data_IF_507044419066
#
_entry.id   IF_507044419066
#
_cell.length_a   1.000
_cell.length_b   1.000
_cell.length_c   1.000
_cell.angle_alpha   90.00
_cell.angle_beta   90.00
_cell.angle_gamma   90.00
#
_symmetry.space_group_name_H-M   'P 1'
#
loop_
_entity.id
_entity.type
_entity.pdbx_description
1 polymer ?
#
# COMPACT_ATOMS: atom_id res chain seq x y z
N UNK A 1 51.61 -2.24 32.28
CA UNK A 1 50.25 -2.61 32.81
C UNK A 1 49.29 -1.35 32.11
N UNK A 2 50.01 -0.32 31.61
CA UNK A 2 49.57 0.94 30.70
C UNK A 2 48.57 0.28 29.76
N UNK A 3 49.17 -0.53 29.02
CA UNK A 3 48.72 -1.36 27.43
C UNK A 3 47.12 -2.02 27.49
N UNK A 4 47.18 -2.55 29.07
CA UNK A 4 45.49 -2.94 28.91
C UNK A 4 44.57 -1.95 29.19
N UNK A 5 45.24 -0.55 30.10
CA UNK A 5 44.08 0.64 30.48
C UNK A 5 43.64 1.40 28.88
N UNK A 6 44.99 1.27 28.14
CA UNK A 6 44.75 1.81 26.75
C UNK A 6 43.97 1.04 25.59
N UNK A 7 43.73 -0.15 26.00
CA UNK A 7 42.66 -1.01 25.24
C UNK A 7 41.59 -1.11 26.00
N UNK A 8 41.14 -1.01 26.81
CA UNK A 8 39.93 -0.85 27.84
C UNK A 8 39.34 0.64 27.41
N UNK A 9 40.17 2.05 27.28
CA UNK A 9 39.71 2.76 26.83
C UNK A 9 39.19 3.03 25.73
N UNK A 10 39.68 2.12 24.50
CA UNK A 10 39.46 1.74 23.14
C UNK A 10 37.84 1.68 23.15
N UNK A 11 38.09 0.01 23.81
CA UNK A 11 36.54 -0.66 23.81
C UNK A 11 35.35 -0.11 23.81
N UNK A 12 35.78 1.05 24.95
CA UNK A 12 34.61 1.83 25.70
C UNK A 12 33.66 3.17 24.75
N UNK A 13 34.93 3.47 24.50
CA UNK A 13 35.19 4.48 23.02
C UNK A 13 34.06 3.56 22.01
N UNK A 14 34.34 2.97 21.30
CA UNK A 14 34.26 1.91 20.33
C UNK A 14 32.67 1.71 20.83
N UNK A 15 32.50 1.11 22.08
CA UNK A 15 31.58 0.54 21.88
C UNK A 15 30.01 1.74 22.56
N UNK A 16 30.82 3.34 22.66
CA UNK A 16 29.88 4.03 22.93
C UNK A 16 29.57 4.84 21.92
N UNK A 17 30.80 4.82 21.08
CA UNK A 17 30.21 4.97 18.98
C UNK A 17 29.38 4.21 18.56
N UNK A 18 29.29 3.51 18.32
CA UNK A 18 28.57 2.13 18.22
C UNK A 18 26.99 2.78 18.56
N UNK A 19 26.67 2.55 20.41
CA UNK A 19 25.87 2.97 20.72
C UNK A 19 24.89 4.41 20.23
N UNK A 20 26.11 5.69 19.89
CA UNK A 20 25.56 6.77 19.34
C UNK A 20 25.19 6.91 18.38
N UNK A 21 25.56 5.86 17.12
CA UNK A 21 25.01 5.90 15.55
C UNK A 21 23.93 4.77 15.98
N UNK A 22 23.34 3.67 16.69
CA UNK A 22 21.95 3.31 16.95
C UNK A 22 21.26 4.19 17.40
N UNK A 23 21.10 5.40 18.10
CA UNK A 23 20.94 5.99 18.99
C UNK A 23 20.10 7.33 17.91
N UNK A 24 21.08 7.52 17.07
CA UNK A 24 21.26 8.51 16.30
C UNK A 24 20.13 7.66 15.24
N UNK A 25 19.95 6.93 14.25
CA UNK A 25 19.00 6.29 13.33
C UNK A 25 17.94 6.33 14.28
N UNK A 26 17.90 5.36 15.57
CA UNK A 26 16.35 5.58 15.95
C UNK A 26 16.03 6.97 15.81
N UNK A 27 16.63 7.88 16.05
CA UNK A 27 16.24 9.32 16.49
C UNK A 27 15.57 9.78 15.26
N UNK A 28 16.33 9.51 14.09
CA UNK A 28 15.64 9.95 12.80
C UNK A 28 14.47 9.16 12.39
N UNK A 29 14.17 7.60 12.90
CA UNK A 29 12.97 6.99 12.54
C UNK A 29 11.99 7.26 13.62
N UNK A 30 12.03 8.05 14.80
CA UNK A 30 11.18 8.47 15.93
C UNK A 30 10.98 9.93 14.97
N UNK A 31 11.59 10.72 14.54
CA UNK A 31 11.48 12.02 14.31
C UNK A 31 10.50 11.94 12.80
N UNK A 32 10.81 11.49 11.93
CA UNK A 32 10.33 11.27 10.36
C UNK A 32 8.34 10.37 10.86
N UNK A 33 8.62 9.37 11.77
CA UNK A 33 6.99 9.14 12.44
C UNK A 33 6.46 9.91 13.04
N UNK A 34 7.02 11.29 14.03
CA UNK A 34 6.26 12.20 14.35
C UNK A 34 5.87 13.20 14.12
N UNK A 35 6.91 13.19 12.78
CA UNK A 35 6.31 14.48 11.92
C UNK A 35 5.03 13.95 11.20
N UNK A 36 5.32 12.40 10.44
CA UNK A 36 4.45 12.18 9.85
C UNK A 36 3.02 11.60 10.18
N UNK A 37 2.74 11.07 11.59
CA UNK A 37 1.60 10.66 12.53
C UNK A 37 1.05 11.45 13.14
N UNK A 38 1.65 12.54 13.47
CA UNK A 38 1.11 14.07 14.08
C UNK A 38 -0.04 14.56 13.03
N UNK A 39 -0.92 13.54 11.91
CA UNK A 39 -2.22 13.68 11.42
C UNK A 39 -3.24 13.35 11.88
N UNK A 40 -3.39 12.48 12.42
CA UNK A 40 -4.40 11.88 12.60
C UNK A 40 -4.99 11.24 13.76
N UNK A 41 -4.35 12.06 14.48
CA UNK A 41 -5.08 11.71 16.39
C UNK A 41 -6.10 13.26 16.67
N UNK A 42 -7.08 13.83 15.97
CA UNK A 42 -8.42 14.05 16.90
C UNK A 42 -9.67 14.06 15.98
N UNK A 43 -10.31 13.19 16.66
CA UNK A 43 -11.78 12.91 15.65
C UNK A 43 -12.27 11.82 15.43
N UNK A 44 -12.76 10.87 16.05
CA UNK A 44 -13.96 9.66 15.43
C UNK A 44 -14.08 9.08 16.93
N UNK A 45 -14.06 9.90 17.93
CA UNK A 45 -15.73 8.78 18.74
C UNK A 45 -16.52 9.70 18.27
N UNK A 46 -17.90 8.61 18.01
CA UNK A 46 -19.39 9.29 17.74
C UNK A 46 -19.54 9.44 16.66
N UNK A 47 -20.90 8.77 16.00
CA UNK A 47 -22.10 9.22 15.49
C UNK A 47 -21.59 9.53 13.99
N UNK A 48 -22.85 8.17 13.77
CA UNK A 48 -23.74 8.58 12.42
C UNK A 48 -24.64 9.48 12.47
N UNK A 49 -25.94 9.94 11.29
CA UNK A 49 -25.58 10.16 9.76
C UNK A 49 -25.85 11.22 9.34
N UNK A 50 -26.11 11.04 7.80
CA UNK A 50 -26.17 12.36 6.76
C UNK A 50 -26.18 13.95 7.00
N UNK A 51 -25.51 14.22 5.64
CA UNK A 51 -25.87 15.28 4.74
C UNK A 51 -24.99 16.61 4.30
N UNK A 52 -25.07 15.45 2.32
CA UNK A 52 -24.98 16.44 1.66
C UNK A 52 -24.26 17.82 1.49
N UNK A 53 -23.36 17.74 0.63
CA UNK A 53 -23.05 19.27 -0.81
C UNK A 53 -21.84 19.86 -0.57
N UNK A 54 -21.15 19.83 -1.71
CA UNK A 54 -20.18 20.65 -2.33
C UNK A 54 -18.59 20.67 -2.40
N UNK A 55 -18.06 20.78 -3.29
CA UNK A 55 -17.18 21.61 -4.04
C UNK A 55 -15.91 22.36 -3.58
N UNK A 56 -14.70 22.38 -3.85
CA UNK A 56 -14.18 22.06 -5.06
C UNK A 56 -12.87 22.06 -5.21
N UNK A 57 -12.32 20.82 -6.65
CA UNK A 57 -11.51 21.68 -7.29
C UNK A 57 -9.39 21.26 -6.53
N UNK A 58 -8.63 20.67 -7.30
CA UNK A 58 -8.32 19.86 -8.57
C UNK A 58 -7.04 19.00 -8.39
N UNK A 59 -7.17 17.95 -8.50
CA UNK A 59 -5.45 17.14 -9.56
C UNK A 59 -6.29 16.33 -10.24
N UNK A 60 -6.88 16.49 -11.25
CA UNK A 60 -7.06 15.84 -12.22
C UNK A 60 -5.68 14.82 -12.84
N UNK A 61 -5.81 13.90 -12.81
CA UNK A 61 -4.94 12.34 -13.07
C UNK A 61 -6.16 11.66 -13.48
N UNK A 62 -6.47 11.84 -15.00
CA UNK A 62 -7.75 10.91 -15.63
C UNK A 62 -7.28 9.64 -16.25
N UNK A 63 -7.54 8.76 -14.87
CA UNK A 63 -8.25 7.41 -15.28
C UNK A 63 -9.64 7.16 -15.12
N UNK A 64 -10.18 8.43 -15.43
CA UNK A 64 -11.85 7.91 -15.85
C UNK A 64 -11.71 6.85 -17.05
N UNK A 65 -11.65 6.02 -16.86
CA UNK A 65 -12.37 4.68 -17.66
C UNK A 65 -13.36 3.67 -16.88
N UNK A 66 -14.03 5.16 -16.39
CA UNK A 66 -15.89 4.82 -15.91
C UNK A 66 -15.99 4.96 -17.44
N UNK A 67 -15.38 4.53 -18.58
CA UNK A 67 -16.45 3.56 -19.12
C UNK A 67 -17.72 2.80 -18.84
N UNK A 68 -19.03 2.57 -18.81
CA UNK A 68 -20.07 2.29 -18.43
C UNK A 68 -20.05 0.63 -18.62
N UNK A 69 -18.84 -0.02 -17.97
CA UNK A 69 -18.95 -1.59 -18.20
C UNK A 69 -19.90 -2.27 -17.51
N UNK A 70 -21.04 -2.50 -18.69
CA UNK A 70 -21.66 -2.94 -18.28
C UNK A 70 -21.62 -4.00 -17.46
N UNK A 71 -22.74 -4.17 -15.91
CA UNK A 71 -22.83 -5.24 -15.46
C UNK A 71 -22.67 -6.87 -16.02
N UNK A 72 -23.69 -6.63 -17.26
CA UNK A 72 -23.58 -7.88 -17.56
C UNK A 72 -22.45 -8.24 -18.46
N UNK A 73 -21.22 -7.66 -19.02
CA UNK A 73 -20.08 -7.73 -19.52
C UNK A 73 -19.22 -8.21 -18.34
N UNK A 74 -19.44 -7.62 -17.14
CA UNK A 74 -18.13 -7.56 -16.12
C UNK A 74 -18.88 -9.50 -15.47
N UNK A 75 -20.03 -9.88 -15.93
CA UNK A 75 -20.74 -11.06 -15.40
C UNK A 75 -20.22 -12.21 -15.93
N UNK A 76 -20.21 -11.87 -17.12
CA UNK A 76 -20.30 -12.60 -18.71
C UNK A 76 -18.29 -13.02 -18.53
N UNK A 77 -17.65 -11.50 -18.24
CA UNK A 77 -15.94 -12.15 -18.35
C UNK A 77 -15.75 -12.78 -17.25
N UNK A 78 -15.90 -12.57 -15.93
CA UNK A 78 -15.65 -12.94 -14.21
C UNK A 78 -16.60 -14.65 -14.95
N UNK A 79 -17.22 -15.05 -15.89
CA UNK A 79 -18.19 -16.54 -15.84
C UNK A 79 -16.99 -17.04 -16.76
N UNK A 80 -16.22 -16.41 -17.22
CA UNK A 80 -15.89 -17.18 -18.54
C UNK A 80 -14.06 -16.96 -17.88
N UNK A 81 -13.87 -16.30 -17.06
CA UNK A 81 -12.29 -16.76 -16.37
C UNK A 81 -12.59 -17.90 -15.66
N UNK A 82 -13.75 -17.83 -14.45
CA UNK A 82 -13.96 -18.83 -14.00
C UNK A 82 -14.39 -20.47 -14.22
N UNK A 83 -14.78 -20.37 -15.23
CA UNK A 83 -14.99 -21.79 -16.42
C UNK A 83 -13.57 -22.06 -17.07
N UNK A 84 -12.93 -20.98 -17.64
CA UNK A 84 -11.53 -21.71 -17.69
C UNK A 84 -10.61 -22.22 -16.90
N UNK A 85 -10.62 -21.40 -16.02
CA UNK A 85 -10.04 -22.07 -14.13
C UNK A 85 -10.11 -23.24 -13.63
N UNK A 86 -11.98 -23.76 -13.69
CA UNK A 86 -12.15 -24.62 -13.50
C UNK A 86 -12.46 -25.62 -14.12
N UNK A 87 -11.80 -25.53 -15.26
CA UNK A 87 -12.16 -26.77 -16.64
C UNK A 87 -13.35 -27.02 -16.77
N UNK A 88 -14.50 -26.16 -16.55
CA UNK A 88 -16.00 -26.48 -16.67
C UNK A 88 -16.82 -26.09 -17.10
N UNK A 89 -17.68 -26.03 -17.50
CA UNK A 89 -18.66 -25.43 -18.82
C UNK A 89 -19.53 -24.52 -18.18
N UNK A 90 -19.77 -22.94 -18.47
CA UNK A 90 -20.40 -22.41 -18.18
C UNK A 90 -22.25 -22.06 -17.82
N UNK A 91 -22.75 -23.08 -18.34
CA UNK A 91 -23.96 -23.37 -18.03
C UNK A 91 -24.14 -24.13 -16.13
N UNK A 92 -23.20 -24.38 -15.60
CA UNK A 92 -22.87 -24.76 -14.25
C UNK A 92 -22.88 -23.42 -13.05
N UNK A 93 -22.18 -22.44 -13.81
CA UNK A 93 -22.34 -20.98 -12.67
C UNK A 93 -22.81 -20.43 -12.66
N UNK A 94 -23.50 -20.10 -11.71
CA UNK A 94 -24.13 -18.83 -11.21
C UNK A 94 -23.34 -17.85 -10.25
N UNK A 95 -23.26 -16.33 -10.29
CA UNK A 95 -22.53 -15.42 -9.77
C UNK A 95 -23.76 -14.73 -8.73
N UNK A 96 -23.71 -15.18 -7.74
CA UNK A 96 -24.62 -14.78 -6.60
C UNK A 96 -24.24 -12.70 -6.11
N UNK A 97 -22.97 -12.92 -6.23
CA UNK A 97 -22.58 -11.32 -5.64
C UNK A 97 -21.00 -11.49 -5.91
N UNK A 98 -20.84 -10.18 -6.45
CA UNK A 98 -19.20 -9.81 -6.40
C UNK A 98 -18.92 -7.89 -6.02
N UNK A 99 -17.75 -8.01 -5.68
CA UNK A 99 -17.30 -6.82 -4.88
C UNK A 99 -15.88 -6.63 -5.35
N UNK A 100 -15.54 -5.53 -6.36
CA UNK A 100 -14.50 -5.15 -6.11
C UNK A 100 -13.83 -4.41 -5.06
N UNK A 101 -12.41 -5.08 -4.35
CA UNK A 101 -11.51 -4.80 -3.72
C UNK A 101 -10.66 -4.00 -4.01
N UNK A 102 -10.47 -2.07 -3.12
CA UNK A 102 -9.96 -1.14 -3.32
C UNK A 102 -8.50 -1.80 -3.82
N UNK A 103 -7.59 -1.10 -4.63
CA UNK A 103 -6.18 -1.57 -5.27
C UNK A 103 -5.45 -1.01 -4.00
N UNK A 104 -5.06 -1.47 -2.82
CA UNK A 104 -4.45 -0.71 -1.83
C UNK A 104 -2.74 -1.71 -2.05
N UNK A 105 -2.54 -1.86 -3.30
CA UNK A 105 -1.59 -2.20 -3.77
C UNK A 105 0.28 -1.36 -3.91
N UNK A 106 1.17 -1.59 -2.86
CA UNK A 106 2.42 -0.25 -3.36
C UNK A 106 2.65 0.09 -4.21
N UNK A 107 2.37 0.69 -4.62
CA UNK A 107 2.96 1.68 -6.33
C UNK A 107 4.31 0.89 -6.78
N UNK A 108 5.15 0.19 -6.20
CA UNK A 108 5.92 -0.84 -6.97
C UNK A 108 5.31 -2.17 -7.09
N UNK A 109 4.49 -2.52 -6.89
CA UNK A 109 3.76 -3.85 -7.18
C UNK A 109 2.66 -3.59 -8.33
N UNK A 110 2.31 -2.35 -8.89
CA UNK A 110 1.19 -1.76 -9.72
C UNK A 110 2.06 -1.81 -11.04
N UNK A 111 3.36 -0.77 -10.84
CA UNK A 111 4.66 -0.44 -11.79
C UNK A 111 4.84 -2.17 -12.32
N UNK A 112 5.55 -2.64 -11.51
CA UNK A 112 5.98 -3.80 -12.15
C UNK A 112 5.37 -5.02 -12.11
N UNK A 113 3.84 -5.24 -12.71
CA UNK A 113 3.48 -5.93 -13.25
C UNK A 113 2.74 -5.12 -14.54
N UNK A 114 2.92 -3.93 -14.46
CA UNK A 114 2.56 -3.34 -15.74
C UNK A 114 3.58 -2.87 -16.89
N UNK A 115 4.95 -3.61 -16.12
CA UNK A 115 6.11 -3.78 -17.56
C UNK A 115 5.85 -4.97 -17.69
N UNK A 116 5.48 -6.17 -17.17
CA UNK A 116 5.67 -7.22 -17.66
C UNK A 116 4.42 -7.35 -18.55
N UNK A 117 3.58 -6.93 -18.30
CA UNK A 117 2.31 -6.53 -19.53
C UNK A 117 2.77 -6.17 -20.26
N UNK A 118 3.27 -4.91 -20.73
CA UNK A 118 4.02 -4.41 -21.86
C UNK A 118 4.80 -5.11 -22.43
N UNK A 119 5.63 -5.40 -21.68
CA UNK A 119 6.97 -6.74 -22.69
C UNK A 119 6.63 -7.76 -23.40
N UNK A 120 5.20 -7.97 -23.06
CA UNK A 120 4.45 -9.32 -24.01
C UNK A 120 3.93 -8.71 -25.00
N UNK A 121 3.35 -7.47 -25.22
CA UNK A 121 2.72 -6.59 -25.83
C UNK A 121 3.21 -6.46 -27.11
N UNK A 122 4.61 -5.63 -27.14
CA UNK A 122 5.39 -5.65 -28.08
C UNK A 122 6.63 -6.88 -28.60
#
# INVERSE_FOLDING_TARGET
>A
MSILMEGLAVTVMGMGTVFAILFLLYLVMVIMGRIFYKGEANKALDTRPVELKQDTASVQSNDQSNDEIDEKELIAVLTAAVAACLNKSTYNLRIKSYRRIGEDSPIWNRVGRKEQLESRII
#
